data_IF_419337527718
#
_entry.id   IF_419337527718
#
_cell.length_a   1.000
_cell.length_b   1.000
_cell.length_c   1.000
_cell.angle_alpha   90.00
_cell.angle_beta   90.00
_cell.angle_gamma   90.00
#
_symmetry.space_group_name_H-M   'P 1'
#
loop_
_entity.id
_entity.type
_entity.pdbx_description
1 polymer ?
#
# COMPACT_ATOMS: atom_id res chain seq x y z
N UNK A 1 -3.72 -6.97 9.21
CA UNK A 1 -4.89 -8.01 9.66
C UNK A 1 -5.21 -9.00 10.44
N UNK A 2 -3.90 -9.62 10.64
CA UNK A 2 -3.46 -11.18 11.68
C UNK A 2 -4.36 -10.23 12.94
N UNK A 3 -3.40 -9.68 12.89
CA UNK A 3 -3.35 -9.64 14.95
C UNK A 3 -5.03 -8.71 15.12
N UNK A 4 -5.45 -8.20 14.22
CA UNK A 4 -7.15 -7.82 14.20
C UNK A 4 -7.81 -8.79 14.22
N UNK A 5 -7.95 -9.82 13.51
CA UNK A 5 -8.42 -11.09 13.19
C UNK A 5 -9.79 -10.38 12.04
N UNK A 6 -9.57 -9.48 11.25
CA UNK A 6 -10.50 -8.76 10.56
C UNK A 6 -9.50 -8.27 9.15
N UNK A 7 -10.37 -8.37 7.79
CA UNK A 7 -9.88 -7.75 6.94
C UNK A 7 -9.70 -6.30 7.28
N UNK A 8 -8.08 -6.08 6.55
CA UNK A 8 -7.24 -4.10 6.58
C UNK A 8 -6.87 -3.85 5.07
N UNK A 9 -8.02 -3.29 4.69
CA UNK A 9 -7.94 -2.59 3.07
C UNK A 9 -6.63 -1.45 3.45
N UNK A 10 -6.30 -1.55 2.44
CA UNK A 10 -4.64 0.05 2.23
C UNK A 10 -5.64 0.63 1.18
N UNK A 11 -5.64 1.83 1.02
CA UNK A 11 -6.29 2.64 0.03
C UNK A 11 -4.85 3.50 -0.51
N UNK A 12 -4.77 4.01 -1.31
CA UNK A 12 -3.37 4.70 -2.15
C UNK A 12 -4.09 6.14 -3.40
N UNK A 13 -3.93 6.95 -3.41
CA UNK A 13 -4.39 7.66 -3.78
C UNK A 13 -3.10 8.80 -4.47
N UNK A 14 -2.91 8.12 -5.59
CA UNK A 14 -1.68 8.61 -6.78
C UNK A 14 -1.84 10.01 -6.98
N UNK A 15 -2.58 10.60 -7.71
CA UNK A 15 -3.61 11.92 -7.51
C UNK A 15 -3.13 13.04 -6.87
N UNK A 16 -3.41 12.39 -5.37
CA UNK A 16 -3.97 13.60 -4.13
C UNK A 16 -2.52 12.84 -3.36
N UNK A 17 -1.45 11.66 -3.94
CA UNK A 17 -0.21 11.97 -3.01
C UNK A 17 -0.57 11.29 -1.60
N UNK A 18 -1.65 10.32 -1.15
CA UNK A 18 -2.29 10.01 -0.29
C UNK A 18 -2.43 8.58 0.06
N UNK A 19 -2.25 8.37 1.17
CA UNK A 19 -2.33 6.18 2.21
C UNK A 19 -3.13 6.38 2.88
N UNK A 20 -3.64 5.69 2.82
CA UNK A 20 -4.95 5.38 4.26
C UNK A 20 -5.00 3.63 4.37
N UNK A 21 -5.14 3.31 5.61
CA UNK A 21 -5.17 1.81 6.30
C UNK A 21 -6.34 1.84 6.85
N UNK A 22 -7.13 0.94 6.84
CA UNK A 22 -8.76 0.83 7.21
C UNK A 22 -9.17 -0.47 7.75
N UNK A 23 -9.23 -0.80 8.84
CA UNK A 23 -9.91 -2.15 8.98
C UNK A 23 -11.58 -1.63 8.54
N UNK A 24 -11.77 -2.99 8.41
CA UNK A 24 -13.39 -3.73 7.73
C UNK A 24 -14.01 -2.82 8.57
N UNK A 25 -15.47 -1.68 8.18
CA UNK A 25 -16.06 -1.08 9.31
C UNK A 25 -15.53 -0.78 10.49
N UNK A 26 -14.50 0.25 10.09
CA UNK A 26 -13.81 0.62 11.88
C UNK A 26 -13.05 2.00 11.01
N UNK A 27 -13.01 2.75 12.37
CA UNK A 27 -12.14 4.13 11.68
C UNK A 27 -10.55 3.62 11.31
N UNK A 28 -9.71 4.59 10.57
CA UNK A 28 -8.73 4.85 10.29
C UNK A 28 -7.89 3.77 11.37
N UNK A 29 -6.83 2.83 10.44
CA UNK A 29 -5.60 2.82 11.83
C UNK A 29 -4.89 4.14 11.65
N UNK A 30 -4.49 4.14 9.82
CA UNK A 30 -3.50 5.13 9.44
C UNK A 30 -3.78 5.77 8.53
N UNK A 31 -3.35 6.80 8.32
CA UNK A 31 -3.48 7.88 7.17
C UNK A 31 -2.41 9.31 7.27
N UNK A 32 -1.89 8.90 5.61
CA UNK A 32 -1.24 10.43 5.80
C UNK A 32 -1.16 11.13 4.23
N UNK A 33 -0.26 12.36 4.33
CA UNK A 33 -0.34 12.99 2.68
C UNK A 33 1.55 11.68 2.44
N UNK A 34 1.91 11.56 1.38
CA UNK A 34 3.21 11.33 0.75
C UNK A 34 4.21 13.11 0.89
N UNK A 35 5.15 12.79 1.47
CA UNK A 35 5.94 14.13 1.64
C UNK A 35 6.32 14.89 0.52
N UNK A 36 6.16 16.12 0.32
CA UNK A 36 6.36 17.09 -0.83
C UNK A 36 7.90 16.61 -1.67
N UNK A 37 7.33 16.89 -2.45
CA UNK A 37 8.45 16.08 -3.27
C UNK A 37 8.26 14.70 -3.70
N UNK A 38 8.16 13.84 -3.06
CA UNK A 38 7.90 12.58 -3.52
C UNK A 38 6.89 12.21 -4.65
N UNK A 39 6.70 11.32 -5.29
CA UNK A 39 4.98 11.00 -6.34
C UNK A 39 5.53 9.60 -6.23
N UNK A 40 3.86 9.32 -6.24
CA UNK A 40 3.07 8.15 -5.48
C UNK A 40 2.46 7.34 -6.71
N UNK A 41 3.23 6.24 -7.03
CA UNK A 41 2.21 5.88 -8.49
C UNK A 41 2.33 4.23 -7.86
N UNK A 42 1.06 3.41 -8.67
CA UNK A 42 0.77 2.11 -8.49
C UNK A 42 0.28 1.45 -9.81
N UNK A 43 0.21 -0.04 -9.43
CA UNK A 43 -1.05 -0.78 -10.64
C UNK A 43 -1.55 -1.02 -10.26
N UNK A 44 -2.31 -0.60 -8.75
CA UNK A 44 -3.60 -1.38 -8.42
C UNK A 44 -4.61 -0.71 -8.84
N UNK A 45 -5.59 -2.01 -9.99
CA UNK A 45 -6.76 -1.33 -10.82
C UNK A 45 -7.83 -0.41 -9.82
N UNK A 46 -7.78 -0.31 -8.74
CA UNK A 46 -8.87 0.22 -7.97
C UNK A 46 -8.44 1.29 -6.59
N UNK A 47 -7.32 1.54 -6.68
CA UNK A 47 -6.27 2.56 -5.68
C UNK A 47 -5.58 2.08 -4.44
N UNK A 48 -5.75 0.57 -4.54
CA UNK A 48 -5.48 -0.07 -3.45
C UNK A 48 -5.30 -1.80 -3.24
N UNK A 49 -5.54 -2.31 -1.91
CA UNK A 49 -5.60 -3.92 -2.06
C UNK A 49 -5.91 -4.09 -0.50
N UNK A 50 -5.85 -5.34 -0.30
CA UNK A 50 -6.63 -5.44 1.32
C UNK A 50 -5.95 -7.08 1.83
N UNK A 51 -5.69 -6.62 3.05
CA UNK A 51 -4.88 -7.99 3.98
C UNK A 51 -6.51 -8.65 4.28
N UNK A 52 -6.78 -9.95 3.76
CA UNK A 52 -7.33 -11.12 4.75
C UNK A 52 -7.10 -11.23 6.04
N UNK A 53 -7.60 -12.05 6.81
CA UNK A 53 -7.52 -12.81 8.38
C UNK A 53 -6.53 -13.53 8.43
N UNK A 54 -5.33 -14.11 7.71
CA UNK A 54 -4.63 -14.82 7.55
C UNK A 54 -3.73 -14.06 7.38
N UNK A 55 -3.56 -13.06 6.64
CA UNK A 55 -2.67 -11.86 6.44
C UNK A 55 -2.10 -11.90 4.92
N UNK A 56 -3.05 -12.89 4.16
CA UNK A 56 -3.02 -12.60 2.43
C UNK A 56 -3.31 -11.35 1.93
N UNK A 57 -2.55 -11.21 0.85
CA UNK A 57 -2.43 -9.83 -0.01
C UNK A 57 -3.74 -9.91 -0.65
N UNK A 58 -4.68 -9.39 -1.08
CA UNK A 58 -6.14 -9.85 -2.57
C UNK A 58 -5.74 -9.87 -3.76
N UNK A 59 -4.51 -8.97 -3.93
CA UNK A 59 -3.74 -8.58 -5.52
C UNK A 59 -2.93 -8.62 -5.41
N UNK A 60 -1.50 -9.46 -6.40
CA UNK A 60 -0.25 -8.95 -6.17
C UNK A 60 0.12 -7.71 -7.03
N UNK A 61 1.10 -6.98 -6.86
CA UNK A 61 1.16 -5.29 -7.42
C UNK A 61 2.32 -4.70 -6.98
N UNK A 62 2.84 -3.66 -7.36
CA UNK A 62 3.67 -2.53 -7.11
C UNK A 62 3.51 -1.36 -6.65
N UNK A 63 3.88 -0.72 -5.67
CA UNK A 63 4.39 0.45 -5.29
C UNK A 63 5.48 1.23 -5.78
N UNK A 64 5.08 2.42 -6.10
CA UNK A 64 6.51 3.31 -6.47
C UNK A 64 6.27 4.30 -5.99
N UNK A 65 7.95 4.71 -5.50
CA UNK A 65 8.69 6.07 -4.61
C UNK A 65 9.21 6.93 -5.61
N UNK A 66 9.04 8.05 -6.27
CA UNK A 66 9.89 8.87 -7.01
C UNK A 66 10.26 9.77 -6.09
N UNK A 67 11.26 9.70 -6.02
CA UNK A 67 12.48 10.95 -5.68
C UNK A 67 13.06 11.84 -6.05
N UNK A 68 12.39 13.11 -5.99
CA UNK A 68 13.36 14.34 -7.02
C UNK A 68 14.74 14.30 -7.30
N UNK A 69 15.61 13.49 -6.51
CA UNK A 69 16.91 13.37 -7.06
C UNK A 69 16.61 12.27 -8.25
N UNK A 70 15.57 11.88 -8.93
CA UNK A 70 15.69 10.62 -9.67
C UNK A 70 15.64 9.04 -9.33
N UNK A 71 15.86 9.20 -8.04
CA UNK A 71 16.45 7.60 -7.51
C UNK A 71 14.19 7.05 -7.21
N UNK A 72 14.22 5.76 -6.79
CA UNK A 72 13.10 5.08 -7.06
C UNK A 72 12.95 3.72 -6.00
N UNK A 73 12.28 3.94 -5.14
CA UNK A 73 11.90 2.85 -4.79
C UNK A 73 10.89 1.99 -4.79
N UNK A 74 10.87 0.23 -5.15
CA UNK A 74 10.00 0.06 -5.26
C UNK A 74 9.19 -1.27 -3.87
N UNK A 75 8.00 -1.39 -3.81
CA UNK A 75 7.66 -1.64 -2.94
C UNK A 75 6.76 -3.07 -3.85
N UNK A 76 7.10 -4.58 -3.58
CA UNK A 76 6.21 -5.21 -4.55
C UNK A 76 5.52 -5.98 -3.40
N UNK A 77 4.78 -6.60 -3.87
CA UNK A 77 3.33 -7.13 -3.04
C UNK A 77 3.25 -8.31 -3.55
N UNK A 78 3.41 -9.84 -2.71
CA UNK A 78 2.99 -11.23 -3.20
C UNK A 78 1.67 -11.67 -2.66
N UNK A 79 0.99 -12.52 -3.36
CA UNK A 79 -0.41 -13.08 -2.86
C UNK A 79 0.13 -14.00 -1.77
N UNK A 80 0.99 -14.58 -1.98
CA UNK A 80 1.18 -16.00 -1.19
C UNK A 80 1.93 -15.11 0.19
N UNK A 81 1.65 -15.51 1.22
CA UNK A 81 2.22 -15.19 2.70
C UNK A 81 1.78 -13.59 3.06
N UNK A 82 1.22 -13.37 1.83
CA UNK A 82 1.40 -11.60 1.87
C UNK A 82 2.79 -10.52 2.14
N UNK A 83 3.49 -11.29 1.76
CA UNK A 83 5.28 -10.85 1.67
C UNK A 83 5.23 -9.76 0.92
N UNK A 84 6.00 -8.77 1.97
CA UNK A 84 6.42 -7.84 1.13
C UNK A 84 7.82 -7.30 0.89
N UNK A 85 7.79 -6.99 -0.35
CA UNK A 85 9.90 -6.83 -0.54
C UNK A 85 10.50 -5.47 -0.99
N UNK A 86 10.89 -4.96 -0.50
CA UNK A 86 11.49 -3.21 -0.63
C UNK A 86 12.75 -3.52 -1.54
N UNK A 87 12.64 -2.78 -2.73
CA UNK A 87 13.60 -2.69 -3.71
C UNK A 87 14.53 -1.68 -3.93
N UNK A 88 15.49 -0.76 -4.04
CA UNK A 88 15.92 -0.13 -4.09
C UNK A 88 16.29 -0.24 -5.74
N UNK A 89 15.82 0.99 -6.91
CA UNK A 89 15.78 0.84 -8.25
C UNK A 89 16.52 2.45 -8.97
#
# INVERSE_FOLDING_TARGET
>A
AVARRCRVDVKLDKEKGWYGVYPWLKSSLATGQIPGGLILDHNFSSGGFYFNTLGHISRAGSIYLFYPNGKMKRIILYMDGGVLVIQDG
#
